data_IF_052379300311
#
_entry.id   IF_052379300311
#
_cell.length_a   1.000
_cell.length_b   1.000
_cell.length_c   1.000
_cell.angle_alpha   90.00
_cell.angle_beta   90.00
_cell.angle_gamma   90.00
#
_symmetry.space_group_name_H-M   'P 1'
#
loop_
_entity.id
_entity.type
_entity.pdbx_description
1 polymer ?
#
# COMPACT_ATOMS: atom_id res chain seq x y z
N UNK A 1 22.52 -1.50 8.13
CA UNK A 1 22.57 -0.41 9.45
C UNK A 1 20.97 -0.71 9.88
N UNK A 2 20.93 -0.09 10.89
CA UNK A 2 18.49 -0.06 11.32
C UNK A 2 18.18 1.03 10.14
N UNK A 3 17.47 -0.48 9.19
CA UNK A 3 16.48 0.31 8.37
C UNK A 3 15.37 0.96 9.34
N UNK A 4 15.13 1.44 10.30
CA UNK A 4 13.99 2.27 10.96
C UNK A 4 13.37 3.56 9.90
N UNK A 5 12.04 3.33 10.32
CA UNK A 5 11.74 4.00 9.77
C UNK A 5 10.46 5.48 10.85
N UNK A 6 10.33 6.23 10.70
CA UNK A 6 9.29 6.77 11.57
C UNK A 6 7.78 7.05 10.90
N UNK A 7 7.32 6.90 11.76
CA UNK A 7 5.78 6.73 11.51
C UNK A 7 5.26 8.57 11.26
N UNK A 8 4.99 9.05 9.89
CA UNK A 8 4.71 10.53 9.75
C UNK A 8 3.70 11.09 9.87
N UNK A 9 2.76 10.53 10.49
CA UNK A 9 1.97 10.60 11.45
C UNK A 9 1.72 11.69 12.93
N UNK A 10 1.64 12.88 13.09
CA UNK A 10 2.23 13.47 13.86
C UNK A 10 1.42 13.24 15.59
N UNK A 11 0.71 12.37 15.46
CA UNK A 11 -0.14 11.91 16.58
C UNK A 11 0.51 10.52 16.85
N UNK A 12 1.41 10.30 16.06
CA UNK A 12 1.93 8.17 16.36
C UNK A 12 4.16 9.26 16.48
N UNK A 13 4.21 8.26 17.41
CA UNK A 13 5.60 8.13 17.95
C UNK A 13 6.53 7.19 17.74
N UNK A 14 5.63 5.78 17.01
CA UNK A 14 6.22 4.39 16.24
C UNK A 14 7.14 4.80 15.63
N UNK A 15 8.30 4.54 16.22
CA UNK A 15 9.73 3.68 14.63
C UNK A 15 9.58 2.27 14.16
N UNK A 16 9.92 1.52 13.30
CA UNK A 16 9.30 0.46 12.65
C UNK A 16 10.76 -0.22 12.15
N UNK A 17 11.43 -0.95 12.34
CA UNK A 17 12.85 -1.88 12.01
C UNK A 17 12.09 -2.42 10.51
N UNK A 18 11.97 -1.82 9.82
CA UNK A 18 11.79 -3.05 8.22
C UNK A 18 12.43 -4.16 8.07
N UNK A 19 13.43 -4.12 8.55
CA UNK A 19 14.28 -5.80 8.31
C UNK A 19 13.64 -6.45 9.25
N UNK A 20 13.30 -6.39 10.48
CA UNK A 20 12.16 -7.26 11.75
C UNK A 20 10.70 -7.81 10.80
N UNK A 21 10.03 -7.32 10.12
CA UNK A 21 8.88 -7.37 9.42
C UNK A 21 9.17 -8.59 8.82
N UNK A 22 8.11 -9.36 8.80
CA UNK A 22 8.11 -10.38 8.50
C UNK A 22 7.97 -10.57 6.45
N UNK A 23 8.26 -11.61 5.99
CA UNK A 23 8.55 -11.69 4.54
C UNK A 23 7.14 -11.76 3.93
N UNK A 24 7.38 -11.16 2.24
CA UNK A 24 5.85 -10.82 1.72
C UNK A 24 5.50 -12.62 1.63
N UNK A 25 4.79 -13.16 1.37
CA UNK A 25 3.27 -12.06 1.30
C UNK A 25 2.57 -11.87 3.18
N UNK A 26 3.00 -12.58 4.00
CA UNK A 26 2.78 -12.33 5.62
C UNK A 26 2.73 -10.49 5.77
N UNK A 27 1.80 -10.15 5.88
CA UNK A 27 1.56 -9.25 7.31
C UNK A 27 1.78 -9.15 8.57
N UNK A 28 2.61 -7.88 9.06
CA UNK A 28 2.81 -8.35 10.52
C UNK A 28 1.73 -8.76 11.31
N UNK A 29 1.40 -9.03 12.42
CA UNK A 29 0.37 -9.49 13.48
C UNK A 29 1.06 -9.58 14.85
N UNK A 30 0.72 -8.50 15.64
CA UNK A 30 -0.28 -7.46 15.17
C UNK A 30 0.68 -5.97 14.37
N UNK A 31 -0.12 -5.21 13.74
CA UNK A 31 0.91 -4.12 12.85
C UNK A 31 1.79 -3.39 13.92
N UNK A 32 2.61 -2.83 13.36
CA UNK A 32 3.43 -1.84 14.34
C UNK A 32 2.88 -0.69 14.66
N UNK A 33 1.80 0.20 14.23
CA UNK A 33 1.41 0.95 14.29
C UNK A 33 -0.30 0.75 14.14
N UNK A 34 -0.58 1.68 14.01
CA UNK A 34 -2.63 2.02 13.64
C UNK A 34 -2.73 2.63 12.05
N UNK A 35 -1.29 3.46 11.33
CA UNK A 35 -1.07 3.53 10.33
C UNK A 35 -0.64 2.71 9.56
N UNK A 36 -0.08 2.18 9.55
CA UNK A 36 1.19 1.66 9.24
C UNK A 36 0.33 0.50 7.92
N UNK A 37 0.85 0.94 6.89
CA UNK A 37 0.01 -0.07 5.67
C UNK A 37 0.43 -0.88 5.11
N UNK A 38 1.87 -0.56 4.68
CA UNK A 38 2.69 -1.79 4.09
C UNK A 38 4.37 -1.38 3.96
N UNK A 39 4.99 -2.61 3.84
CA UNK A 39 6.54 -2.26 3.59
C UNK A 39 7.26 -2.71 2.31
N UNK A 40 8.07 -2.23 1.68
CA UNK A 40 8.56 -2.99 0.87
C UNK A 40 10.34 -2.84 0.52
N UNK A 41 10.86 -3.24 -0.32
CA UNK A 41 12.13 -3.64 -0.26
C UNK A 41 13.34 -4.55 -0.60
N UNK A 42 14.47 -4.96 -0.55
CA UNK A 42 15.42 -6.20 -1.16
C UNK A 42 14.48 -7.25 -1.30
N UNK A 43 14.36 -7.92 0.38
CA UNK A 43 13.59 -9.33 0.30
C UNK A 43 11.58 -9.29 0.35
N UNK A 44 10.94 -8.01 -0.20
CA UNK A 44 10.04 -7.90 -0.23
C UNK A 44 9.30 -7.84 -1.58
N UNK A 45 8.02 -7.57 -1.83
CA UNK A 45 7.48 -7.51 -2.91
C UNK A 45 7.91 -5.66 -3.61
N UNK A 46 7.55 -5.14 -4.96
CA UNK A 46 7.58 -3.63 -4.92
C UNK A 46 6.20 -3.54 -4.64
N UNK A 47 5.96 -1.94 -4.39
CA UNK A 47 5.53 -1.04 -3.40
C UNK A 47 4.00 -1.82 -3.98
N UNK A 48 3.74 -1.52 -5.01
CA UNK A 48 1.97 -1.97 -5.68
C UNK A 48 1.73 -2.96 -5.08
N UNK A 49 2.66 -4.18 -5.38
CA UNK A 49 2.16 -5.54 -4.57
C UNK A 49 1.97 -5.89 -2.88
N UNK A 50 2.88 -5.19 -2.69
CA UNK A 50 2.87 -4.87 -1.28
C UNK A 50 1.52 -4.15 -0.67
N UNK A 51 1.49 -2.69 -1.33
CA UNK A 51 0.25 -2.30 -0.93
C UNK A 51 -1.13 -2.70 -1.21
N UNK A 52 -1.25 -3.52 -2.61
CA UNK A 52 -2.39 -4.18 -2.90
C UNK A 52 -3.04 -5.22 -1.73
N UNK A 53 -1.83 -5.87 -1.90
CA UNK A 53 -1.54 -7.20 -1.02
C UNK A 53 -2.49 -7.06 0.80
N UNK A 54 -1.17 -5.47 1.22
CA UNK A 54 -1.88 -5.32 2.85
C UNK A 54 -3.21 -4.35 3.23
N UNK A 55 -4.00 -4.32 1.65
CA UNK A 55 -5.25 -3.58 1.52
C UNK A 55 -6.61 -4.85 1.01
N UNK A 56 -6.05 -6.03 1.33
CA UNK A 56 -6.73 -6.94 1.25
C UNK A 56 -7.87 -7.32 2.51
N UNK A 57 -9.42 -7.39 2.54
CA UNK A 57 -10.50 -7.22 3.64
C UNK A 57 -10.90 -5.71 3.31
N UNK A 58 -9.88 -4.60 2.71
CA UNK A 58 -9.91 -3.35 2.77
C UNK A 58 -11.91 -3.03 2.08
N UNK A 59 -12.78 -2.54 2.63
CA UNK A 59 -14.38 -1.92 2.58
C UNK A 59 -14.23 -1.43 0.47
N UNK A 60 -13.20 -0.91 0.20
CA UNK A 60 -13.22 -0.65 -1.20
C UNK A 60 -12.95 -1.48 -2.58
N UNK A 61 -12.01 -2.13 -1.88
CA UNK A 61 -12.02 -3.64 -2.84
C UNK A 61 -12.77 -4.83 -2.69
N UNK A 62 -13.44 -5.04 -1.55
CA UNK A 62 -14.62 -5.51 -1.29
C UNK A 62 -15.84 -5.17 -1.99
N UNK A 63 -16.32 -4.05 -1.84
CA UNK A 63 -16.96 -3.27 -2.94
C UNK A 63 -17.56 -3.87 -4.36
N UNK A 64 -15.54 -4.19 -5.00
CA UNK A 64 -15.37 -4.23 -6.38
C UNK A 64 -14.92 -5.51 -6.62
N UNK A 65 -15.54 -6.55 -5.63
CA UNK A 65 -15.32 -7.88 -5.88
C UNK A 65 -13.71 -7.96 -6.17
N UNK A 66 -12.70 -7.04 -5.92
CA UNK A 66 -11.10 -7.24 -5.57
C UNK A 66 -10.53 -7.97 -5.15
N UNK A 67 -9.87 -9.31 -5.29
CA UNK A 67 -9.36 -9.73 -4.29
C UNK A 67 -7.48 -9.86 -4.71
N UNK A 68 -6.72 -9.30 -3.87
CA UNK A 68 -5.58 -8.78 -4.10
C UNK A 68 -4.44 -10.55 -4.36
N UNK A 69 -5.11 -11.47 -3.95
CA UNK A 69 -4.75 -12.62 -4.38
C UNK A 69 -4.96 -13.33 -5.97
N UNK A 70 -5.86 -12.86 -6.16
CA UNK A 70 -6.19 -13.16 -7.38
C UNK A 70 -6.04 -12.10 -8.83
N UNK A 71 -5.64 -10.85 -8.60
CA UNK A 71 -4.86 -9.36 -9.38
C UNK A 71 -3.85 -10.14 -10.14
N UNK A 72 -4.02 -10.58 -11.90
CA UNK A 72 -2.78 -11.02 -12.22
C UNK A 72 -1.32 -10.39 -12.12
N UNK A 73 0.04 -10.58 -12.35
CA UNK A 73 1.04 -9.86 -12.25
C UNK A 73 1.44 -9.14 -13.34
N UNK A 74 0.95 -9.48 -14.47
CA UNK A 74 1.12 -8.49 -15.48
C UNK A 74 0.33 -7.25 -15.37
N UNK A 75 -0.93 -7.42 -14.91
CA UNK A 75 -2.04 -6.27 -14.65
C UNK A 75 -0.74 -5.16 -13.77
N UNK A 76 -0.64 -5.57 -12.87
CA UNK A 76 0.50 -4.88 -11.28
C UNK A 76 1.09 -4.15 -12.68
N UNK A 77 2.12 -5.47 -13.11
CA UNK A 77 3.29 -4.81 -13.93
C UNK A 77 3.23 -3.78 -14.67
N UNK A 78 2.24 -3.55 -15.86
CA UNK A 78 1.47 -2.37 -16.39
C UNK A 78 1.00 -1.64 -16.11
N UNK A 79 0.23 -1.37 -15.28
CA UNK A 79 -0.14 -0.24 -14.05
C UNK A 79 0.99 0.08 -12.68
N UNK A 80 1.92 -0.48 -13.01
CA UNK A 80 2.83 0.09 -11.73
C UNK A 80 3.21 1.25 -11.46
N UNK A 81 3.74 2.01 -12.47
CA UNK A 81 3.83 3.55 -11.79
C UNK A 81 2.40 4.23 -11.62
N UNK A 82 1.12 3.98 -12.10
CA UNK A 82 -0.24 4.78 -11.73
C UNK A 82 -0.49 4.09 -10.48
N UNK A 83 -0.08 2.89 -10.37
CA UNK A 83 -0.78 1.60 -8.93
C UNK A 83 0.40 2.93 -7.49
N UNK A 84 1.59 2.87 -7.81
CA UNK A 84 2.62 3.63 -6.49
C UNK A 84 2.75 5.04 -6.39
N UNK A 85 2.35 5.73 -7.91
CA UNK A 85 1.69 7.19 -7.77
C UNK A 85 0.44 7.49 -7.02
N UNK A 86 -0.68 6.65 -7.39
CA UNK A 86 -1.98 6.47 -6.43
C UNK A 86 -1.89 6.39 -4.97
N UNK A 87 -0.72 5.36 -4.58
CA UNK A 87 0.04 5.30 -3.04
C UNK A 87 0.33 6.31 -2.47
N UNK A 88 1.41 6.96 -3.17
CA UNK A 88 1.98 8.25 -2.95
C UNK A 88 1.58 9.47 -2.44
N UNK A 89 0.42 9.67 -3.51
CA UNK A 89 -0.91 10.54 -3.61
C UNK A 89 -1.67 10.40 -2.23
N UNK A 90 -2.71 9.79 -2.12
CA UNK A 90 -3.03 9.22 -1.44
C UNK A 90 -2.49 9.09 0.42
N UNK A 91 -1.31 8.65 0.65
CA UNK A 91 -1.04 8.00 1.51
C UNK A 91 0.69 8.87 1.91
N UNK A 92 1.05 8.72 2.60
CA UNK A 92 2.36 8.81 3.55
C UNK A 92 3.61 7.52 3.67
N UNK A 93 4.74 7.94 2.46
CA UNK A 93 5.43 6.76 2.41
C UNK A 93 6.82 7.61 3.33
N UNK A 94 7.43 7.04 3.87
CA UNK A 94 8.65 7.08 4.73
C UNK A 94 9.65 6.02 4.02
N UNK A 95 11.04 6.56 3.68
CA UNK A 95 11.91 6.02 3.61
C UNK A 95 12.86 5.50 4.63
N UNK A 96 13.81 4.41 4.62
CA UNK A 96 15.05 4.05 5.80
C UNK A 96 16.54 5.30 4.98
N UNK A 97 17.25 5.23 5.64
CA UNK A 97 18.45 5.86 6.16
C UNK A 97 19.13 5.32 4.53
N UNK A 98 19.00 3.93 4.38
CA UNK A 98 18.99 3.32 3.03
C UNK A 98 18.02 2.98 2.27
N UNK A 99 18.21 3.93 1.04
CA UNK A 99 17.39 3.85 0.04
C UNK A 99 16.40 2.97 -0.79
N UNK A 100 16.93 1.35 0.07
CA UNK A 100 16.51 0.43 -0.62
C UNK A 100 14.79 0.11 -0.43
N UNK A 101 14.80 0.87 1.13
CA UNK A 101 13.42 0.23 1.80
C UNK A 101 12.92 1.37 2.19
N UNK A 102 11.39 0.89 2.38
CA UNK A 102 10.84 1.82 2.32
C UNK A 102 8.81 1.49 3.19
N UNK A 103 8.22 2.49 3.84
CA UNK A 103 6.98 2.10 4.53
C UNK A 103 5.60 3.13 4.05
N UNK A 104 4.33 2.76 3.53
CA UNK A 104 3.82 3.68 3.89
C UNK A 104 2.26 3.61 4.83
N UNK A 105 1.95 4.88 5.20
CA UNK A 105 1.39 5.01 6.62
C UNK A 105 0.43 6.09 5.84
N UNK A 106 -1.09 5.70 6.45
CA UNK A 106 -2.41 6.52 6.56
C UNK A 106 -3.22 5.95 7.34
N UNK A 107 -3.75 7.08 8.06
CA UNK A 107 -5.12 6.88 8.64
C UNK A 107 -5.99 6.22 7.55
N UNK A 108 -7.71 5.86 8.35
CA UNK A 108 -8.59 4.97 7.63
C UNK A 108 -8.61 5.52 6.43
N UNK A 109 -9.12 7.26 6.33
CA UNK A 109 -9.46 7.79 5.12
C UNK A 109 -8.29 7.89 4.33
N UNK A 110 -7.12 7.80 4.36
CA UNK A 110 -5.84 7.58 2.96
C UNK A 110 -6.15 6.34 2.72
N UNK A 111 -5.87 5.42 3.67
CA UNK A 111 -6.20 3.89 3.40
C UNK A 111 -7.24 3.58 2.06
N UNK A 112 -8.55 3.84 2.86
CA UNK A 112 -9.29 3.61 1.68
C UNK A 112 -9.45 4.54 0.20
N UNK A 113 -8.71 5.98 0.40
CA UNK A 113 -8.45 6.31 -1.33
C UNK A 113 -7.60 5.48 -1.61
N UNK A 114 -6.22 5.09 -0.64
CA UNK A 114 -5.46 4.64 -1.59
C UNK A 114 -6.07 3.17 -2.60
N UNK A 115 -7.06 2.50 -1.84
CA UNK A 115 -7.68 1.24 -2.35
C UNK A 115 -8.77 1.59 -3.14
N UNK A 116 -9.62 2.62 -3.26
CA UNK A 116 -10.42 3.06 -4.25
C UNK A 116 -9.56 3.42 -5.04
N UNK A 117 -8.31 3.67 -5.75
CA UNK A 117 -7.67 4.37 -6.57
C UNK A 117 -7.06 2.99 -6.76
N UNK A 118 -6.57 2.46 -6.43
CA UNK A 118 -6.05 1.31 -6.93
C UNK A 118 -6.94 0.14 -7.87
N UNK A 119 -8.30 -0.33 -6.80
CA UNK A 119 -10.07 -0.79 -7.26
C UNK A 119 -9.99 0.06 -8.94
N UNK A 120 -9.82 1.37 -9.09
CA UNK A 120 -9.77 2.09 -10.19
C UNK A 120 -9.00 1.49 -11.39
N UNK A 121 -7.72 1.58 -10.86
CA UNK A 121 -7.12 1.11 -11.87
C UNK A 121 -7.23 -0.45 -12.41
N UNK A 122 -7.49 -0.88 -11.50
CA UNK A 122 -7.38 -2.73 -11.90
C UNK A 122 -8.29 -2.88 -12.41
N UNK A 123 -9.51 -2.45 -12.59
CA UNK A 123 -10.80 -2.51 -13.19
C UNK A 123 -10.74 -1.76 -14.02
N UNK A 124 -10.29 -0.48 -14.61
CA UNK A 124 -10.37 0.50 -14.90
C UNK A 124 -11.79 1.19 -14.82
N UNK A 125 -12.37 2.57 -15.72
CA UNK A 125 -13.14 3.34 -15.51
C UNK A 125 -14.58 2.60 -15.14
N UNK A 126 -14.99 2.79 -14.31
CA UNK A 126 -16.81 2.34 -13.88
C UNK A 126 -17.49 2.60 -15.09
N UNK A 127 -17.85 1.80 -15.54
CA UNK A 127 -18.65 1.82 -16.76
C UNK A 127 -20.30 2.70 -16.39
N UNK A 128 -20.25 2.07 -14.81
CA UNK A 128 -21.28 3.52 -14.20
C UNK A 128 -20.80 4.93 -14.43
N UNK A 129 -19.72 5.37 -13.81
CA UNK A 129 -19.47 6.71 -14.12
C UNK A 129 -19.26 7.24 -14.87
N UNK A 130 -20.10 7.88 -15.95
CA UNK A 130 -20.59 8.23 -17.28
C UNK A 130 -19.03 9.76 -17.00
N UNK A 131 -19.25 10.19 -18.47
CA UNK A 131 -17.82 10.29 -19.29
C UNK A 131 -17.61 11.80 -17.91
N UNK A 132 -16.20 11.84 -17.07
CA UNK A 132 -16.56 13.28 -16.60
C UNK A 132 -16.01 14.21 -16.99
N UNK A 133 -17.06 15.13 -17.37
CA UNK A 133 -17.32 16.22 -18.25
C UNK A 133 -16.01 17.33 -17.46
#
# INVERSE_FOLDING_TARGET
>A
MPTEVRCPMIECRRRIDLEMLPPFPRTPDPLPCLHFIAAWGPDRAEMAEAVLFALEGNRELLLRNIRPAEVHQDYIDESRADLEAAARRFAREATGEEHASAALFGDQHQRNQVARQFASIILGPDPTAGPSA
#
